data_IF_974907986660
#
_entry.id   IF_974907986660
#
_cell.length_a   1.000
_cell.length_b   1.000
_cell.length_c   1.000
_cell.angle_alpha   90.00
_cell.angle_beta   90.00
_cell.angle_gamma   90.00
#
_symmetry.space_group_name_H-M   'P 1'
#
loop_
_entity.id
_entity.type
_entity.pdbx_description
1 polymer ?
#
# COMPACT_ATOMS: atom_id res chain seq x y z
N UNK A 1 -14.01 -16.81 4.62
CA UNK A 1 -13.11 -15.85 3.84
C UNK A 1 -12.40 -17.69 2.95
N UNK A 2 -12.00 -17.56 1.36
CA UNK A 2 -11.67 -18.42 0.88
C UNK A 2 -10.73 -19.43 2.03
N UNK A 3 -11.22 -20.95 1.20
CA UNK A 3 -10.37 -22.05 1.86
C UNK A 3 -8.43 -22.17 1.42
N UNK A 4 -8.25 -21.36 0.31
CA UNK A 4 -6.74 -21.07 -0.02
C UNK A 4 -6.55 -19.92 -1.02
N UNK A 5 -5.62 -19.55 -0.88
CA UNK A 5 -4.94 -18.63 -1.89
C UNK A 5 -3.23 -19.00 -2.64
N UNK A 6 -3.39 -17.79 -3.02
CA UNK A 6 -1.85 -18.41 -4.07
C UNK A 6 -0.94 -17.35 -3.90
N UNK A 7 -1.28 -16.11 -2.66
CA UNK A 7 -0.69 -15.30 -1.90
C UNK A 7 -1.27 -14.75 -1.06
N UNK A 8 -0.90 -14.98 0.30
CA UNK A 8 -1.20 -13.90 1.72
C UNK A 8 -0.41 -13.42 2.28
N UNK A 9 -0.83 -11.79 2.20
CA UNK A 9 -0.49 -10.82 2.61
C UNK A 9 -0.76 -10.43 4.02
N UNK A 10 -0.18 -10.52 5.06
CA UNK A 10 -0.40 -10.33 6.53
C UNK A 10 -0.01 -8.81 7.40
N UNK A 11 -0.94 -8.30 7.53
CA UNK A 11 -0.98 -7.10 8.24
C UNK A 11 -1.70 -5.91 7.03
N UNK A 12 -2.99 -5.36 7.69
CA UNK A 12 -3.30 -4.56 6.69
C UNK A 12 -3.22 -2.63 7.08
N UNK A 13 -1.69 -3.07 7.54
CA UNK A 13 -1.27 -1.12 7.22
C UNK A 13 -0.69 -1.29 5.53
N UNK A 14 -0.33 0.27 5.35
CA UNK A 14 0.15 0.94 3.76
C UNK A 14 0.63 -0.14 3.29
N UNK A 15 2.08 -0.97 3.69
CA UNK A 15 2.59 -1.92 3.09
C UNK A 15 1.79 -2.88 2.48
N UNK A 16 1.25 -3.21 3.36
CA UNK A 16 0.33 -4.85 2.96
C UNK A 16 -1.00 -4.26 1.80
N UNK A 17 -1.26 -3.09 2.42
CA UNK A 17 -2.53 -2.84 1.62
C UNK A 17 -2.03 -2.56 -0.30
N UNK A 18 -0.75 -1.79 -0.09
CA UNK A 18 0.12 -1.52 -1.10
C UNK A 18 0.19 -2.38 -2.15
N UNK A 19 1.26 -3.81 -1.32
CA UNK A 19 1.51 -4.97 -1.54
C UNK A 19 0.15 -6.08 -2.35
N UNK A 20 -0.92 -5.69 -1.76
CA UNK A 20 -2.34 -6.17 -1.94
C UNK A 20 -2.55 -5.79 -3.83
N UNK A 21 -2.66 -4.90 -3.38
CA UNK A 21 -2.87 -3.70 -4.86
C UNK A 21 -2.03 -3.94 -6.19
N UNK A 22 -0.72 -4.09 -5.89
CA UNK A 22 0.02 -4.22 -6.85
C UNK A 22 -0.17 -5.32 -7.43
N UNK A 23 -0.14 -6.56 -6.35
CA UNK A 23 -0.41 -8.03 -6.95
C UNK A 23 -1.36 -8.38 -7.49
N UNK A 24 -2.95 -7.77 -7.02
CA UNK A 24 -3.83 -8.09 -7.90
C UNK A 24 -3.71 -7.42 -9.37
N UNK A 25 -3.01 -6.22 -9.39
CA UNK A 25 -3.15 -4.82 -10.74
C UNK A 25 -2.13 -6.20 -11.45
N UNK A 26 -1.01 -6.91 -10.98
CA UNK A 26 -0.29 -7.16 -12.09
C UNK A 26 -0.78 -8.75 -12.46
N UNK A 27 -2.17 -9.52 -11.82
CA UNK A 27 -2.63 -10.71 -12.42
C UNK A 27 -1.78 -11.56 -11.25
N UNK A 28 -1.42 -11.57 -10.41
CA UNK A 28 -0.39 -12.24 -9.54
C UNK A 28 -1.48 -13.77 -8.99
N UNK A 29 -2.66 -13.93 -9.29
CA UNK A 29 -3.52 -15.21 -9.00
C UNK A 29 -4.67 -14.47 -7.88
N UNK A 30 -4.91 -15.69 -6.82
CA UNK A 30 -5.67 -15.12 -5.79
C UNK A 30 -4.87 -14.86 -4.17
N UNK A 31 -4.95 -13.29 -4.38
CA UNK A 31 -4.73 -12.37 -3.05
C UNK A 31 -5.43 -12.25 -2.21
N UNK A 32 -4.68 -12.54 -1.16
CA UNK A 32 -5.38 -12.31 0.28
C UNK A 32 -4.61 -11.61 1.58
N UNK A 33 -5.45 -10.16 1.81
CA UNK A 33 -4.61 -9.34 3.01
C UNK A 33 -5.48 -10.22 4.14
N UNK A 34 -4.68 -9.92 4.86
CA UNK A 34 -4.91 -10.34 7.05
C UNK A 34 -4.30 -9.35 7.42
N UNK A 35 -5.26 -8.97 7.86
CA UNK A 35 -5.46 -7.67 9.32
C UNK A 35 -6.02 -8.51 10.52
N UNK A 36 -5.40 -8.16 11.50
CA UNK A 36 -5.48 -8.38 13.22
C UNK A 36 -6.81 -7.52 13.86
N UNK A 37 -6.84 -6.31 13.54
CA UNK A 37 -7.22 -5.14 13.87
C UNK A 37 -8.96 -5.01 13.33
N UNK A 38 -9.73 -4.37 14.00
CA UNK A 38 -11.29 -4.42 13.24
C UNK A 38 -11.29 -3.41 12.25
N UNK A 39 -9.80 -2.84 11.95
CA UNK A 39 -9.62 -1.56 10.54
C UNK A 39 -8.84 -2.02 10.14
N UNK A 40 -8.25 -2.15 9.16
CA UNK A 40 -6.73 -1.43 8.07
C UNK A 40 -6.38 -0.36 8.68
N UNK A 41 -5.03 0.00 8.55
CA UNK A 41 -4.36 1.09 9.28
C UNK A 41 -4.55 1.64 10.43
N UNK A 42 -4.66 1.02 11.92
CA UNK A 42 -4.89 0.75 12.74
C UNK A 42 -3.61 1.03 13.30
N UNK A 43 -2.33 0.41 13.09
CA UNK A 43 -0.93 0.80 13.14
C UNK A 43 0.15 1.79 13.24
N UNK A 44 0.89 1.67 12.93
CA UNK A 44 1.59 2.92 12.35
C UNK A 44 1.45 3.80 11.38
N UNK A 45 0.71 3.19 10.04
CA UNK A 45 0.05 3.99 9.34
C UNK A 45 -1.05 5.03 9.63
N UNK A 46 -2.27 4.36 10.29
CA UNK A 46 -3.09 5.35 10.53
C UNK A 46 -2.71 6.20 12.04
N UNK A 47 -1.26 6.34 12.81
CA UNK A 47 -0.96 6.97 13.86
C UNK A 47 0.39 7.91 13.18
N UNK A 48 0.64 7.68 11.85
CA UNK A 48 1.86 8.57 11.27
C UNK A 48 0.73 9.87 11.19
N UNK A 49 1.76 11.21 11.27
CA UNK A 49 0.81 12.54 11.15
C UNK A 49 0.83 12.75 9.57
N UNK A 50 0.78 11.69 9.04
CA UNK A 50 0.95 11.71 7.12
C UNK A 50 2.19 12.41 6.65
N UNK A 51 2.15 12.89 5.51
CA UNK A 51 2.97 13.85 4.88
C UNK A 51 3.89 12.87 3.56
N UNK A 52 3.71 13.25 2.27
CA UNK A 52 4.92 12.95 1.54
C UNK A 52 5.73 13.64 1.10
N UNK A 53 7.24 12.94 1.11
CA UNK A 53 8.24 13.96 1.00
C UNK A 53 9.55 12.91 0.04
N UNK A 54 9.84 13.31 -0.60
CA UNK A 54 11.37 12.81 -1.27
C UNK A 54 12.43 13.57 -1.21
N UNK A 55 12.59 14.25 0.02
CA UNK A 55 14.21 14.43 -0.19
C UNK A 55 14.62 13.62 1.14
N UNK A 56 15.83 13.04 1.26
CA UNK A 56 16.27 12.27 1.85
C UNK A 56 17.62 12.12 1.66
N UNK A 57 18.37 11.63 3.12
CA UNK A 57 19.98 11.68 2.86
C UNK A 57 20.42 10.48 1.40
N UNK A 58 20.13 10.19 1.39
CA UNK A 58 20.60 8.43 0.61
C UNK A 58 19.81 8.83 -0.86
N UNK A 59 20.57 7.85 -2.10
CA UNK A 59 19.95 8.46 -3.35
C UNK A 59 18.75 7.28 -3.15
N UNK A 60 19.28 5.75 -2.93
CA UNK A 60 17.71 5.17 -2.99
C UNK A 60 16.25 5.50 -2.10
N UNK A 61 16.81 6.64 -0.93
CA UNK A 61 15.50 6.59 -0.50
C UNK A 61 14.87 7.58 -1.30
N UNK A 62 15.52 8.69 -2.18
CA UNK A 62 14.99 9.11 -2.56
C UNK A 62 14.46 8.70 -4.06
N UNK A 63 15.04 7.86 -4.82
CA UNK A 63 14.51 7.34 -5.98
C UNK A 63 13.17 6.37 -5.21
N UNK A 64 13.36 5.96 -4.44
CA UNK A 64 12.01 4.85 -4.01
C UNK A 64 11.15 5.99 -3.77
N UNK A 65 11.29 7.59 -2.86
CA UNK A 65 9.81 8.32 -2.66
C UNK A 65 9.77 8.69 -4.69
N UNK A 66 10.78 9.09 -4.79
CA UNK A 66 10.20 9.73 -6.78
C UNK A 66 9.15 8.71 -7.29
N UNK A 67 9.91 7.17 -6.98
CA UNK A 67 8.76 5.73 -7.93
C UNK A 67 7.29 6.18 -6.84
N UNK A 68 6.99 6.44 -6.26
CA UNK A 68 5.95 6.52 -5.43
C UNK A 68 4.75 8.16 -6.09
N UNK A 69 5.37 8.92 -6.63
CA UNK A 69 4.67 10.02 -6.92
C UNK A 69 3.31 9.74 -8.36
N UNK A 70 4.56 8.81 -9.25
CA UNK A 70 3.26 8.57 -10.26
C UNK A 70 2.05 7.70 -9.67
N UNK A 71 2.13 6.86 -8.21
CA UNK A 71 0.60 6.36 -8.15
C UNK A 71 -0.17 7.12 -7.20
N UNK A 72 0.44 8.34 -6.70
CA UNK A 72 -0.36 9.77 -5.95
C UNK A 72 -0.58 10.48 -7.15
N UNK A 73 -0.29 10.42 -7.99
CA UNK A 73 -1.10 11.44 -9.19
C UNK A 73 -1.91 10.39 -10.24
N UNK A 74 -2.02 9.06 -9.74
CA UNK A 74 -3.34 8.39 -10.92
C UNK A 74 -4.12 7.89 -9.53
N UNK A 75 -3.93 8.19 -7.97
CA UNK A 75 -4.60 7.60 -7.05
C UNK A 75 -6.17 7.36 -7.34
N UNK A 76 -6.27 8.75 -7.37
CA UNK A 76 -8.29 8.69 -7.54
C UNK A 76 -8.48 8.78 -8.93
N UNK A 77 -7.96 8.36 -9.98
CA UNK A 77 -8.20 7.88 -11.43
C UNK A 77 -8.42 6.42 -11.22
N UNK A 78 -7.52 5.66 -10.05
CA UNK A 78 -7.39 4.17 -10.28
C UNK A 78 -8.19 3.59 -8.86
N UNK A 79 -8.66 4.30 -8.14
CA UNK A 79 -9.23 3.99 -6.40
C UNK A 79 -10.41 4.95 -6.26
N UNK A 80 -11.16 6.05 -7.15
CA UNK A 80 -11.77 6.64 -6.84
C UNK A 80 -11.67 7.58 -5.23
N UNK A 81 -10.36 7.40 -4.79
CA UNK A 81 -10.62 8.54 -3.31
C UNK A 81 -9.41 9.48 -3.87
N UNK A 82 -9.66 10.35 -3.32
CA UNK A 82 -8.79 11.45 -2.91
C UNK A 82 -7.08 11.16 -2.22
N UNK A 83 -6.26 11.34 -2.73
CA UNK A 83 -5.03 11.14 -1.97
C UNK A 83 -4.21 11.68 -0.75
N UNK A 84 -5.63 12.81 -0.52
CA UNK A 84 -5.03 13.81 0.47
C UNK A 84 -5.99 14.34 1.10
#
# INVERSE_FOLDING_TARGET
>A
MPNTADIVVIGGGVMGASTAYHLAAAGAGKVVLLEKEPYFGQGATGRCAGGVRYQFATEINVQLSIASLAMLESFEQDTGQDPL
#
